data_IF_018460883882
#
_entry.id   IF_018460883882
#
_cell.length_a   1.000
_cell.length_b   1.000
_cell.length_c   1.000
_cell.angle_alpha   90.00
_cell.angle_beta   90.00
_cell.angle_gamma   90.00
#
_symmetry.space_group_name_H-M   'P 1'
#
loop_
_entity.id
_entity.type
_entity.pdbx_description
1 polymer ?
#
# COMPACT_ATOMS: atom_id res chain seq x y z
N UNK A 1 5.45 3.07 2.66
CA UNK A 1 6.70 2.48 4.17
C UNK A 1 5.87 2.02 4.69
N UNK A 2 6.68 0.56 4.90
CA UNK A 2 6.21 -0.03 6.02
C UNK A 2 7.15 -0.25 7.28
N UNK A 3 6.17 0.43 8.36
CA UNK A 3 7.32 0.53 9.82
C UNK A 3 6.89 -0.36 11.17
N UNK A 4 7.93 -0.76 11.57
CA UNK A 4 7.52 -1.17 12.69
C UNK A 4 7.25 -0.64 14.13
N UNK A 5 5.92 -0.16 14.46
CA UNK A 5 5.40 0.51 15.26
C UNK A 5 6.01 0.07 16.71
N UNK A 6 6.95 -0.86 17.16
CA UNK A 6 7.66 -1.18 18.14
C UNK A 6 9.04 -0.29 18.36
N UNK A 7 9.34 0.03 17.20
CA UNK A 7 10.84 0.82 17.59
C UNK A 7 10.83 1.84 16.32
N UNK A 8 9.48 1.64 15.65
CA UNK A 8 9.53 2.96 14.23
C UNK A 8 10.87 2.66 13.07
N UNK A 9 11.35 1.45 13.17
CA UNK A 9 12.12 0.88 12.20
C UNK A 9 11.86 0.76 10.50
N UNK A 10 12.31 1.08 9.76
CA UNK A 10 11.59 0.66 8.64
C UNK A 10 11.51 -0.54 8.48
N UNK A 11 10.70 -1.39 7.81
CA UNK A 11 10.56 -2.66 7.20
C UNK A 11 10.61 -3.00 5.72
N UNK A 12 9.92 -2.07 5.22
CA UNK A 12 10.21 -1.92 3.43
C UNK A 12 9.15 -0.92 3.13
N UNK A 13 9.70 -0.76 1.43
CA UNK A 13 9.40 0.37 0.71
C UNK A 13 8.67 0.07 -0.67
N UNK A 14 7.98 1.06 -0.75
CA UNK A 14 7.32 0.73 -2.30
C UNK A 14 7.10 1.75 -3.06
N UNK A 15 6.83 1.88 -4.64
CA UNK A 15 6.26 3.39 -5.22
C UNK A 15 5.35 2.44 -6.50
N UNK A 16 4.63 3.74 -7.06
CA UNK A 16 4.23 3.02 -8.40
C UNK A 16 4.93 2.56 -9.54
N UNK A 17 4.89 1.73 -9.47
CA UNK A 17 5.93 1.25 -11.07
C UNK A 17 5.16 -0.26 -11.98
N UNK A 18 6.20 -0.35 -12.76
CA UNK A 18 6.09 -1.99 -13.26
C UNK A 18 6.00 -2.58 -12.58
N UNK A 19 6.34 -4.70 -13.53
CA UNK A 19 6.22 -5.29 -12.48
C UNK A 19 8.02 -5.30 -12.14
N UNK A 20 8.75 -5.81 -11.35
CA UNK A 20 9.93 -5.98 -11.44
C UNK A 20 10.55 -6.98 -12.49
N UNK A 21 11.77 -6.37 -13.31
CA UNK A 21 12.39 -6.96 -14.57
C UNK A 21 11.58 -7.06 -15.48
N UNK A 22 11.08 -6.13 -15.95
CA UNK A 22 10.73 -5.65 -17.26
C UNK A 22 11.11 -4.16 -17.44
N UNK A 23 11.33 -4.51 -19.00
CA UNK A 23 11.62 -3.08 -19.69
C UNK A 23 10.75 -2.22 -20.02
N UNK A 24 10.97 -0.94 -19.05
CA UNK A 24 9.77 -0.33 -18.60
C UNK A 24 9.31 0.62 -20.30
N UNK A 25 10.49 0.56 -21.05
CA UNK A 25 10.69 1.49 -22.36
C UNK A 25 9.86 0.48 -23.53
N UNK A 26 9.42 -0.59 -23.13
CA UNK A 26 8.67 -1.67 -24.32
C UNK A 26 6.97 -2.05 -23.59
N UNK A 27 6.79 -1.28 -22.40
CA UNK A 27 5.45 -0.82 -21.89
C UNK A 27 4.42 0.28 -22.69
N UNK A 28 3.35 0.24 -22.50
CA UNK A 28 2.93 1.63 -22.58
C UNK A 28 2.95 2.28 -21.44
N UNK A 29 3.59 4.22 -21.68
CA UNK A 29 3.61 4.96 -20.75
C UNK A 29 2.61 6.33 -20.55
N UNK A 30 1.78 5.89 -21.48
CA UNK A 30 0.71 6.68 -21.72
C UNK A 30 -0.22 6.33 -20.88
N UNK A 31 -1.65 7.25 -20.29
CA UNK A 31 -2.25 7.08 -19.56
C UNK A 31 -3.70 6.80 -21.24
N UNK A 32 -4.26 5.87 -20.84
CA UNK A 32 -4.99 4.59 -20.02
C UNK A 32 -3.86 3.49 -20.12
N UNK A 33 -3.53 3.26 -21.02
CA UNK A 33 -2.74 1.74 -21.29
C UNK A 33 -1.62 1.10 -20.91
N UNK A 34 -1.35 2.29 -19.52
CA UNK A 34 -0.02 1.62 -18.50
C UNK A 34 -0.85 1.06 -17.58
N UNK A 35 -2.22 1.61 -17.21
CA UNK A 35 -3.03 1.28 -16.16
C UNK A 35 -3.32 -0.47 -15.36
N UNK A 36 -3.38 -1.03 -16.43
CA UNK A 36 -3.55 -2.80 -16.46
C UNK A 36 -2.35 -3.16 -15.63
N UNK A 37 -0.68 -2.54 -16.08
CA UNK A 37 0.79 -2.84 -15.99
C UNK A 37 0.85 -2.84 -14.51
N UNK A 38 0.49 -1.55 -14.21
CA UNK A 38 0.89 -0.12 -12.94
C UNK A 38 0.49 -0.88 -11.38
N UNK A 39 1.91 -1.44 -10.99
CA UNK A 39 1.31 -1.83 -9.02
C UNK A 39 1.41 -0.41 -8.24
N UNK A 40 0.47 -0.62 -7.74
CA UNK A 40 0.84 0.55 -6.60
C UNK A 40 1.55 0.37 -5.59
N UNK A 41 1.92 1.51 -5.34
CA UNK A 41 3.39 1.98 -4.08
C UNK A 41 2.85 0.62 -2.94
N UNK A 42 1.79 0.40 -2.26
CA UNK A 42 1.32 -0.06 -1.31
C UNK A 42 1.37 -1.53 -1.39
N UNK A 43 0.82 -2.09 -2.70
CA UNK A 43 0.93 -3.35 -3.66
C UNK A 43 2.74 -3.89 -3.44
N UNK A 44 3.73 -2.72 -4.02
CA UNK A 44 4.54 -2.88 -4.16
C UNK A 44 5.85 -2.97 -3.24
N UNK A 45 5.25 -1.88 -1.71
CA UNK A 45 5.81 -2.36 -0.40
C UNK A 45 5.57 -3.56 0.73
N UNK A 46 4.27 -4.23 0.43
CA UNK A 46 3.84 -5.38 0.59
C UNK A 46 4.87 -6.88 0.14
N UNK A 47 5.12 -6.63 -1.31
CA UNK A 47 5.82 -7.50 -2.76
C UNK A 47 7.52 -7.43 -1.64
N UNK A 48 7.81 -6.25 -1.75
CA UNK A 48 9.49 -5.76 -0.98
C UNK A 48 9.22 -6.74 0.30
N UNK A 49 8.47 -6.93 1.28
CA UNK A 49 8.47 -6.94 2.52
C UNK A 49 8.80 -8.75 2.47
N UNK A 50 7.95 -9.14 1.27
CA UNK A 50 7.64 -10.52 1.03
C UNK A 50 9.03 -11.16 0.34
N UNK A 51 9.47 -10.89 -0.38
CA UNK A 51 10.38 -10.99 -1.11
C UNK A 51 12.08 -11.02 -0.08
N UNK A 52 11.64 -10.22 0.73
CA UNK A 52 13.01 -9.96 1.83
C UNK A 52 12.63 -11.16 3.30
N UNK A 53 11.83 -12.09 3.35
CA UNK A 53 11.06 -12.80 4.28
C UNK A 53 10.59 -11.99 5.63
N UNK A 54 9.68 -10.84 5.26
CA UNK A 54 9.87 -9.81 6.20
C UNK A 54 8.33 -10.06 6.96
N UNK A 55 7.76 -10.14 7.99
CA UNK A 55 6.52 -10.08 8.07
C UNK A 55 5.85 -9.22 7.70
N UNK A 56 4.65 -8.54 7.50
CA UNK A 56 3.38 -7.12 7.80
C UNK A 56 2.84 -7.59 9.17
N UNK A 57 2.49 -8.45 9.41
CA UNK A 57 1.87 -8.84 10.34
C UNK A 57 2.07 -7.49 11.80
N UNK A 58 1.08 -6.78 12.19
CA UNK A 58 0.81 -5.66 13.60
C UNK A 58 1.77 -4.53 12.83
N UNK A 59 1.77 -4.43 11.56
CA UNK A 59 2.91 -3.30 10.82
C UNK A 59 1.85 -2.33 10.81
N UNK A 60 2.73 -0.85 10.93
CA UNK A 60 2.08 0.58 10.25
C UNK A 60 2.66 0.57 8.87
N UNK A 61 1.36 1.10 8.19
CA UNK A 61 2.21 1.51 6.70
C UNK A 61 1.60 2.91 6.83
N UNK A 62 2.72 3.89 5.82
CA UNK A 62 2.04 5.59 5.35
C UNK A 62 2.63 5.24 4.12
N UNK A 63 1.50 6.24 3.53
CA UNK A 63 1.12 6.19 1.97
C UNK A 63 1.38 7.65 1.81
N UNK A 64 1.81 8.08 0.52
CA UNK A 64 2.38 9.26 0.12
C UNK A 64 0.93 10.16 -0.92
N UNK A 65 -0.78 9.26 -0.32
CA UNK A 65 -1.86 9.23 -1.02
C UNK A 65 -2.81 8.41 -0.88
N UNK A 66 -4.44 8.73 -0.78
CA UNK A 66 -5.07 7.75 -0.05
C UNK A 66 -5.24 6.63 -1.04
N UNK A 67 -4.75 5.34 -0.38
CA UNK A 67 -4.91 4.01 -1.15
C UNK A 67 -6.15 3.74 -1.65
N UNK A 68 -6.29 2.67 -2.54
CA UNK A 68 -7.39 2.33 -3.54
C UNK A 68 -8.10 1.09 -2.72
N UNK A 69 -9.11 1.14 -2.67
CA UNK A 69 -9.94 -0.16 -2.58
C UNK A 69 -9.15 -1.44 -2.07
N UNK A 70 -8.54 -1.71 -3.35
CA UNK A 70 -7.83 -3.06 -3.89
C UNK A 70 -6.99 -3.22 -2.73
N UNK A 71 -6.14 -1.96 -2.33
CA UNK A 71 -4.57 -1.81 -1.71
C UNK A 71 -5.33 -2.09 -0.67
N UNK A 72 -6.08 -1.36 -0.04
CA UNK A 72 -6.83 -1.42 1.39
C UNK A 72 -7.06 -2.70 2.16
N UNK A 73 -7.95 -3.48 0.98
CA UNK A 73 -8.24 -5.20 1.85
C UNK A 73 -7.31 -5.78 1.40
N UNK A 74 -5.80 -5.56 0.41
CA UNK A 74 -4.75 -6.27 0.63
C UNK A 74 -3.90 -5.70 1.58
N UNK A 75 -3.57 -4.84 2.38
CA UNK A 75 -2.44 -4.34 3.59
C UNK A 75 -3.83 -5.08 4.46
N UNK A 76 -4.91 -4.79 4.65
CA UNK A 76 -5.50 -5.51 6.02
C UNK A 76 -5.53 -6.94 6.12
N UNK A 77 -5.65 -7.93 4.54
CA UNK A 77 -4.68 -9.15 4.38
C UNK A 77 -3.58 -9.43 5.29
N UNK A 78 -3.11 -8.43 5.07
CA UNK A 78 -1.19 -9.18 5.40
C UNK A 78 -1.21 -8.67 6.85
N UNK A 79 -2.28 -8.25 7.36
CA UNK A 79 -2.33 -8.34 8.88
C UNK A 79 -0.95 -6.62 9.05
N UNK A 80 -2.09 -5.33 8.39
CA UNK A 80 -1.29 -4.33 8.24
C UNK A 80 -2.39 -3.42 9.57
N UNK A 81 -2.44 -3.61 10.41
CA UNK A 81 -2.99 -2.60 11.56
C UNK A 81 -3.52 -1.35 11.57
N UNK A 82 -2.21 -0.49 11.14
CA UNK A 82 -2.60 1.07 11.03
C UNK A 82 -2.12 1.43 9.40
N UNK A 83 -3.16 2.41 8.95
CA UNK A 83 -2.51 2.99 7.49
C UNK A 83 -2.84 4.56 7.74
N UNK A 84 -1.59 5.21 7.85
CA UNK A 84 -1.50 6.69 7.74
C UNK A 84 -1.29 6.88 6.12
N UNK A 85 -2.09 7.99 6.00
CA UNK A 85 -1.68 8.66 4.75
C UNK A 85 -2.32 9.94 4.27
N UNK A 86 -1.23 10.71 3.23
CA UNK A 86 -1.54 11.66 3.24
C UNK A 86 -2.79 12.54 1.78
N UNK A 87 -3.44 13.48 2.26
CA UNK A 87 -4.50 14.11 1.38
C UNK A 87 -3.20 14.94 -0.03
N UNK A 88 -3.14 14.53 -0.81
CA UNK A 88 -2.25 14.68 -2.13
C UNK A 88 -2.72 16.78 -2.55
N UNK A 89 -3.87 16.64 -2.06
CA UNK A 89 -3.92 18.48 -1.83
C UNK A 89 -4.00 19.01 -0.27
N UNK A 90 -3.65 18.30 0.83
CA UNK A 90 -3.36 18.68 1.90
C UNK A 90 -2.59 17.70 2.35
N UNK A 91 -0.99 18.46 2.50
CA UNK A 91 -0.06 17.41 3.00
C UNK A 91 0.20 17.13 4.51
N UNK A 92 -1.16 16.87 5.51
CA UNK A 92 -1.53 17.02 6.39
C UNK A 92 -1.56 15.19 6.57
N UNK A 93 -0.62 14.46 7.02
CA UNK A 93 -0.78 13.15 7.17
C UNK A 93 -2.33 12.62 7.87
N UNK A 94 -2.81 11.54 7.69
CA UNK A 94 -4.24 11.78 8.30
C UNK A 94 -4.35 9.62 8.47
N UNK A 95 -4.55 9.52 10.17
CA UNK A 95 -4.52 7.72 9.69
C UNK A 95 -6.32 7.53 9.67
N UNK A 96 -5.91 6.54 9.38
CA UNK A 96 -7.62 5.42 8.35
C UNK A 96 -8.77 6.83 8.22
N UNK A 97 -8.94 6.63 7.12
CA UNK A 97 -9.97 7.64 6.45
C UNK A 97 -11.42 6.91 6.74
N UNK A 98 -12.37 7.72 6.41
CA UNK A 98 -14.03 6.74 6.76
C UNK A 98 -14.11 5.80 5.28
N UNK A 99 -13.49 5.67 4.21
CA UNK A 99 -13.37 4.78 3.76
C UNK A 99 -12.63 3.32 3.90
N UNK A 100 -11.24 4.04 4.60
CA UNK A 100 -10.76 2.85 5.61
C UNK A 100 -11.52 1.90 6.53
N UNK A 101 -12.76 2.88 7.58
CA UNK A 101 -13.43 2.46 8.39
C UNK A 101 -14.34 1.56 7.72
N UNK A 102 -15.05 2.10 6.40
CA UNK A 102 -16.03 1.09 5.89
C UNK A 102 -15.88 -0.03 5.46
N UNK A 103 -14.80 -0.09 4.65
CA UNK A 103 -14.05 -1.22 4.09
C UNK A 103 -14.07 -2.39 5.69
N UNK A 104 -13.06 -1.60 6.59
CA UNK A 104 -12.81 -2.70 7.39
C UNK A 104 -14.22 -2.97 8.07
N UNK A 105 -15.41 -1.77 8.37
CA UNK A 105 -16.52 -2.56 9.01
C UNK A 105 -17.12 -3.80 8.26
N UNK A 106 -17.23 -3.68 6.57
CA UNK A 106 -17.49 -4.95 5.96
C UNK A 106 -16.45 -6.10 6.06
N UNK A 107 -14.91 -5.67 6.42
CA UNK A 107 -14.16 -7.34 6.18
C UNK A 107 -14.28 -7.55 7.67
N UNK A 108 -14.81 -6.97 8.67
CA UNK A 108 -14.87 -7.39 10.16
C UNK A 108 -16.32 -8.66 10.02
N UNK A 109 -17.59 -7.90 9.60
CA UNK A 109 -19.20 -8.68 9.36
C UNK A 109 -18.52 -9.83 8.57
N UNK A 110 -17.60 -10.19 8.46
CA UNK A 110 -17.27 -11.65 7.10
C UNK A 110 -16.54 -12.42 8.16
N UNK A 111 -16.18 -11.96 9.35
CA UNK A 111 -15.18 -12.77 10.51
C UNK A 111 -14.06 -12.47 11.02
#
# INVERSE_FOLDING_TARGET
VIVNPLDNTTVAHGYNGFSRGIDNSKLPNTRQDKYPFMIHAEANAIYNAVRQGKSTQGMRVYVTGKPCVACYQMMHQCGIDEIVYTNVSMPKMVENCESFVKIREVLDLGG
#
